data_IF_114041269464
#
_entry.id   IF_114041269464
#
_cell.length_a   1.000
_cell.length_b   1.000
_cell.length_c   1.000
_cell.angle_alpha   90.00
_cell.angle_beta   90.00
_cell.angle_gamma   90.00
#
_symmetry.space_group_name_H-M   'P 1'
#
loop_
_entity.id
_entity.type
_entity.pdbx_description
1 polymer ?
#
# COMPACT_ATOMS: atom_id res chain seq x y z
N UNK A 1 19.11 -2.51 -8.22
CA UNK A 1 18.74 -3.91 -8.79
C UNK A 1 17.05 -3.86 -8.12
N UNK A 2 16.66 -4.00 -6.94
CA UNK A 2 15.35 -4.02 -6.57
C UNK A 2 14.31 -2.59 -6.75
N UNK A 3 14.89 -1.03 -6.89
CA UNK A 3 14.17 -0.16 -7.80
C UNK A 3 13.50 -0.24 -8.84
N UNK A 4 14.00 -1.04 -10.10
CA UNK A 4 13.31 -1.03 -10.70
C UNK A 4 12.72 -2.33 -11.49
N UNK A 5 13.08 -3.24 -10.36
CA UNK A 5 12.68 -4.80 -11.36
C UNK A 5 10.89 -4.83 -10.00
N UNK A 6 10.96 -4.55 -8.82
CA UNK A 6 9.64 -4.30 -8.57
C UNK A 6 8.42 -4.24 -9.22
N UNK A 7 8.74 -2.45 -9.49
CA UNK A 7 7.82 -1.86 -10.60
C UNK A 7 7.52 -2.52 -11.56
N UNK A 8 8.34 -2.99 -12.61
CA UNK A 8 8.71 -4.19 -14.07
C UNK A 8 7.81 -5.16 -13.90
N UNK A 9 8.28 -5.85 -12.81
CA UNK A 9 7.45 -7.35 -12.72
C UNK A 9 5.92 -7.20 -12.29
N UNK A 10 5.18 -6.04 -11.30
CA UNK A 10 4.10 -5.87 -11.28
C UNK A 10 3.05 -5.22 -11.90
N UNK A 11 3.59 -4.66 -12.82
CA UNK A 11 3.40 -4.04 -14.85
C UNK A 11 2.99 -5.47 -15.08
N UNK A 12 3.63 -6.73 -15.39
CA UNK A 12 3.58 -7.70 -16.65
C UNK A 12 2.76 -8.26 -15.66
N UNK A 13 2.58 -8.61 -14.36
CA UNK A 13 1.62 -9.20 -13.81
C UNK A 13 0.24 -8.88 -13.60
N UNK A 14 -0.21 -7.70 -13.34
CA UNK A 14 -1.25 -6.89 -13.88
C UNK A 14 -1.86 -6.40 -15.12
N UNK A 15 -0.75 -6.54 -16.28
CA UNK A 15 -1.29 -6.78 -17.54
C UNK A 15 -1.53 -7.83 -17.90
N UNK A 16 -2.05 -8.90 -17.15
CA UNK A 16 -1.94 -10.71 -17.59
C UNK A 16 -3.80 -10.26 -16.74
N UNK A 17 -3.98 -9.78 -15.55
CA UNK A 17 -4.84 -9.50 -14.89
C UNK A 17 -5.80 -8.37 -14.96
N UNK A 18 -5.65 -7.66 -15.95
CA UNK A 18 -6.74 -6.48 -15.99
C UNK A 18 -5.63 -5.57 -17.61
N UNK A 19 -6.69 -4.47 -17.49
CA UNK A 19 -6.36 -3.43 -19.18
C UNK A 19 -4.97 -3.05 -18.62
N UNK A 20 -4.32 -2.53 -19.86
CA UNK A 20 -2.95 -2.23 -19.75
C UNK A 20 -2.55 -0.77 -19.07
N UNK A 21 -3.66 -0.13 -18.96
CA UNK A 21 -4.11 1.33 -18.24
C UNK A 21 -3.77 0.91 -17.09
N UNK A 22 -4.33 0.20 -16.55
CA UNK A 22 -4.48 -0.38 -14.68
C UNK A 22 -2.98 -0.45 -14.39
N UNK A 23 -2.41 -1.34 -15.44
CA UNK A 23 -0.92 -1.75 -15.31
C UNK A 23 0.06 -0.79 -15.04
N UNK A 24 -0.13 0.20 -16.18
CA UNK A 24 0.67 1.51 -16.13
C UNK A 24 0.49 2.18 -14.77
N UNK A 25 -0.51 2.44 -14.86
CA UNK A 25 -1.07 3.34 -13.50
C UNK A 25 -0.84 2.62 -11.98
N UNK A 26 0.01 1.36 -11.93
CA UNK A 26 -0.14 0.84 -10.48
C UNK A 26 1.66 0.83 -10.72
N UNK A 27 2.21 0.77 -12.27
CA UNK A 27 3.54 0.71 -12.15
C UNK A 27 4.33 1.87 -11.99
N UNK A 28 3.43 3.27 -12.13
CA UNK A 28 3.79 4.17 -11.52
C UNK A 28 3.80 4.79 -10.11
N UNK A 29 2.82 4.16 -9.60
CA UNK A 29 2.35 4.34 -8.28
C UNK A 29 3.72 3.46 -7.22
N UNK A 30 3.98 2.17 -7.71
CA UNK A 30 4.72 1.69 -7.22
C UNK A 30 6.10 2.32 -7.16
N UNK A 31 6.47 2.69 -8.14
CA UNK A 31 8.12 3.18 -8.21
C UNK A 31 8.33 4.94 -7.74
N UNK A 32 6.63 5.15 -7.65
CA UNK A 32 6.64 6.64 -6.18
C UNK A 32 6.75 5.82 -5.04
N UNK A 33 6.23 4.93 -4.52
CA UNK A 33 6.23 4.43 -3.01
C UNK A 33 7.60 4.27 -3.19
N UNK A 34 8.49 3.44 -4.42
CA UNK A 34 9.92 3.13 -3.72
C UNK A 34 11.08 4.30 -3.68
N UNK A 35 10.65 5.00 -4.04
CA UNK A 35 10.99 6.80 -4.45
C UNK A 35 11.02 7.51 -3.17
N UNK A 36 9.86 7.71 -2.78
CA UNK A 36 9.30 8.71 -2.35
C UNK A 36 9.34 7.50 -0.67
N UNK A 37 8.78 6.86 -0.67
CA UNK A 37 8.15 5.92 0.40
C UNK A 37 6.42 6.22 0.55
N UNK A 38 6.08 6.04 1.67
CA UNK A 38 4.67 6.31 2.31
C UNK A 38 4.97 7.26 3.36
N UNK A 39 4.94 8.34 3.63
CA UNK A 39 5.14 9.05 4.57
C UNK A 39 4.49 9.92 5.41
N UNK A 40 3.60 9.70 6.40
CA UNK A 40 2.64 10.25 6.71
C UNK A 40 3.18 11.70 6.84
N UNK A 41 2.18 12.63 6.84
CA UNK A 41 2.41 13.98 7.65
C UNK A 41 1.88 14.33 8.92
N UNK A 42 3.13 15.56 9.84
CA UNK A 42 2.54 15.26 11.11
C UNK A 42 1.18 15.59 11.28
N UNK A 43 0.09 15.61 12.38
CA UNK A 43 -1.69 15.66 12.05
C UNK A 43 -2.08 14.33 11.30
N UNK A 44 -1.60 13.15 10.88
CA UNK A 44 -2.13 12.36 9.77
C UNK A 44 -3.06 11.09 10.76
N UNK A 45 -2.26 11.11 12.19
CA UNK A 45 -3.20 9.81 13.05
C UNK A 45 -4.38 10.64 13.56
N UNK A 46 -4.39 11.93 14.20
CA UNK A 46 -5.59 12.43 14.63
C UNK A 46 -6.27 12.92 13.61
N UNK A 47 -5.99 13.19 12.70
CA UNK A 47 -7.15 12.98 10.92
C UNK A 47 -8.16 11.80 10.83
N UNK A 48 -6.84 11.26 10.75
CA UNK A 48 -7.42 9.32 10.59
C UNK A 48 -8.45 9.07 11.38
N UNK A 49 -8.18 9.30 13.17
CA UNK A 49 -9.03 8.72 14.06
C UNK A 49 -10.21 9.54 13.84
N UNK A 50 -10.22 11.01 13.82
CA UNK A 50 -11.29 11.73 13.68
C UNK A 50 -12.08 11.33 12.65
N UNK A 51 -11.67 11.00 11.85
CA UNK A 51 -12.58 10.20 10.88
C UNK A 51 -13.52 8.88 10.74
N UNK A 52 -12.64 8.00 11.77
CA UNK A 52 -13.15 6.60 11.92
C UNK A 52 -13.55 6.82 13.25
N UNK A 53 -13.78 7.52 14.19
CA UNK A 53 -14.02 7.75 15.28
C UNK A 53 -13.61 6.89 16.14
N UNK A 54 -12.88 5.94 16.05
CA UNK A 54 -11.88 5.63 16.95
C UNK A 54 -10.52 5.24 16.67
N UNK A 55 -9.69 5.21 17.74
CA UNK A 55 -8.06 4.96 17.82
C UNK A 55 -7.65 3.86 17.17
N UNK A 56 -6.56 4.15 16.22
CA UNK A 56 -6.55 3.15 15.18
C UNK A 56 -5.28 2.29 16.06
N UNK A 57 -5.73 0.86 15.23
CA UNK A 57 -5.26 -0.08 15.81
C UNK A 57 -3.54 -0.29 15.79
N UNK A 58 -3.11 -1.14 16.45
CA UNK A 58 -1.59 -1.43 16.01
C UNK A 58 -1.65 -2.35 15.36
N UNK A 59 -0.40 -2.48 14.24
CA UNK A 59 -0.28 -3.96 13.61
C UNK A 59 -0.18 -5.27 13.87
N UNK A 60 -0.06 -5.05 15.21
CA UNK A 60 0.05 -6.42 16.24
C UNK A 60 -1.05 -7.12 16.64
N UNK A 61 -2.09 -6.07 17.02
CA UNK A 61 -3.67 -6.47 17.07
C UNK A 61 -4.51 -6.47 15.94
N UNK A 62 -3.74 -6.10 15.01
CA UNK A 62 -4.09 -6.67 13.43
C UNK A 62 -4.12 -8.23 13.40
N UNK A 63 -2.91 -8.19 13.45
CA UNK A 63 -2.42 -9.71 13.42
C UNK A 63 -2.87 -10.96 13.79
N UNK A 64 -3.01 -9.98 15.26
CA UNK A 64 -3.21 -11.42 16.51
C UNK A 64 -4.90 -10.87 15.89
N UNK A 65 -5.87 -10.62 15.34
CA UNK A 65 -7.43 -10.88 15.54
C UNK A 65 -7.56 -11.44 14.08
N UNK A 66 -6.21 -11.24 12.46
CA UNK A 66 -6.14 -11.99 11.38
C UNK A 66 -6.16 -13.63 11.72
N UNK A 67 -5.17 -14.00 12.70
CA UNK A 67 -4.61 -15.31 12.51
C UNK A 67 -5.73 -16.19 13.38
N UNK A 68 -6.09 -15.30 14.14
CA UNK A 68 -7.34 -16.12 15.50
C UNK A 68 -8.14 -16.79 14.60
N UNK A 69 -8.74 -16.64 13.47
CA UNK A 69 -9.34 -17.33 12.83
C UNK A 69 -9.22 -18.10 11.87
N UNK A 70 -8.01 -18.15 11.86
CA UNK A 70 -7.47 -19.56 11.06
C UNK A 70 -7.16 -21.00 11.35
#
# INVERSE_FOLDING_TARGET
TCRHYVPTMFYLFLHTLGPAWLAYDMRLMMSGIQTFGMQASEGTVERLQAILGRPLRTYEDFVREATAGV
#
